data_IF_139106956455
#
_entry.id   IF_139106956455
#
_cell.length_a   1.000
_cell.length_b   1.000
_cell.length_c   1.000
_cell.angle_alpha   90.00
_cell.angle_beta   90.00
_cell.angle_gamma   90.00
#
_symmetry.space_group_name_H-M   'P 1'
#
loop_
_entity.id
_entity.type
_entity.pdbx_description
1 polymer ?
#
# COMPACT_ATOMS: atom_id res chain seq x y z
N UNK A 1 16.99 -6.24 -13.29
CA UNK A 1 16.41 -7.35 -12.34
C UNK A 1 15.83 -8.44 -12.46
N UNK A 2 16.23 -9.45 -11.58
CA UNK A 2 15.32 -10.82 -11.97
C UNK A 2 13.85 -10.73 -11.30
N UNK A 3 13.36 -11.30 -11.39
CA UNK A 3 12.04 -11.31 -10.68
C UNK A 3 11.72 -11.32 -9.52
N UNK A 4 12.83 -12.57 -8.90
CA UNK A 4 12.45 -12.30 -7.68
C UNK A 4 12.95 -11.12 -6.48
N UNK A 5 13.43 -10.17 -7.40
CA UNK A 5 14.50 -9.02 -6.42
C UNK A 5 13.24 -8.06 -7.08
N UNK A 6 12.45 -8.21 -7.68
CA UNK A 6 10.96 -6.97 -8.12
C UNK A 6 10.35 -7.30 -6.88
N UNK A 7 9.78 -8.74 -6.84
CA UNK A 7 9.22 -9.11 -5.57
C UNK A 7 9.57 -8.97 -4.61
N UNK A 8 10.85 -8.90 -3.91
CA UNK A 8 10.97 -9.17 -2.68
C UNK A 8 11.32 -6.66 -2.42
N UNK A 9 11.41 -6.48 -3.55
CA UNK A 9 10.59 -4.51 -3.89
C UNK A 9 9.23 -4.67 -3.17
N UNK A 10 9.11 -5.37 -4.07
CA UNK A 10 7.16 -4.69 -3.84
C UNK A 10 6.76 -5.56 -2.48
N UNK A 11 7.17 -6.16 -1.71
CA UNK A 11 6.49 -6.58 -0.52
C UNK A 11 7.54 -6.21 0.73
N UNK A 12 8.70 -5.18 0.44
CA UNK A 12 8.79 -4.59 1.23
C UNK A 12 8.10 -3.20 1.14
N UNK A 13 8.21 -2.99 -0.14
CA UNK A 13 6.72 -1.93 -0.05
C UNK A 13 5.99 -2.18 0.71
N UNK A 14 5.37 -3.10 0.62
CA UNK A 14 3.73 -3.62 1.26
C UNK A 14 3.68 -3.43 2.85
N UNK A 15 5.26 -3.68 3.27
CA UNK A 15 4.77 -3.84 5.01
C UNK A 15 5.49 -2.39 5.27
N UNK A 16 6.35 -1.75 4.60
CA UNK A 16 6.57 -0.44 4.77
C UNK A 16 4.99 0.34 4.92
N UNK A 17 4.12 0.30 3.89
CA UNK A 17 3.18 1.00 3.64
C UNK A 17 2.03 0.47 4.84
N UNK A 18 2.00 -0.93 5.55
CA UNK A 18 1.26 -0.81 6.35
C UNK A 18 1.77 -0.81 8.08
N UNK A 19 2.93 -0.26 7.58
CA UNK A 19 3.64 -0.03 9.17
C UNK A 19 3.35 1.73 9.46
N UNK A 20 3.91 2.40 7.99
CA UNK A 20 3.50 3.49 8.49
C UNK A 20 2.24 3.60 8.95
N UNK A 21 0.90 3.43 7.93
CA UNK A 21 -0.53 3.91 8.07
C UNK A 21 -0.70 3.08 9.81
N UNK A 22 -0.24 2.27 10.13
CA UNK A 22 -0.60 1.56 11.30
C UNK A 22 -0.27 2.26 12.37
N UNK A 23 1.13 3.03 12.45
CA UNK A 23 1.47 3.76 13.46
C UNK A 23 1.28 5.21 13.20
N UNK A 24 0.60 5.40 12.18
CA UNK A 24 -0.02 7.08 12.13
C UNK A 24 -1.34 6.86 12.85
N UNK A 25 -1.91 5.91 12.63
CA UNK A 25 -3.40 5.65 13.20
C UNK A 25 -3.45 4.80 14.71
N UNK A 26 -2.34 4.37 15.17
CA UNK A 26 -2.34 4.09 16.47
C UNK A 26 -2.24 5.70 17.54
N UNK A 27 -1.28 6.32 16.67
CA UNK A 27 -0.94 7.77 17.43
C UNK A 27 -2.60 9.15 17.82
N UNK A 28 -3.07 8.81 16.06
CA UNK A 28 -4.50 9.19 16.59
C UNK A 28 -5.24 8.45 17.44
N UNK A 29 -5.77 6.90 17.21
CA UNK A 29 -5.99 6.60 18.34
C UNK A 29 -5.56 6.67 20.06
N UNK A 30 -4.80 7.15 20.24
CA UNK A 30 -4.02 7.47 21.58
C UNK A 30 -4.50 9.04 21.87
N UNK A 31 -5.36 9.63 20.86
CA UNK A 31 -5.47 11.05 20.98
C UNK A 31 -4.51 12.01 20.72
N UNK A 32 -3.91 11.76 19.60
CA UNK A 32 -2.73 12.67 18.83
C UNK A 32 -3.60 13.27 17.77
N UNK A 33 -3.05 14.35 17.21
CA UNK A 33 -3.44 14.91 15.68
C UNK A 33 -2.29 15.06 15.04
N UNK A 34 -2.42 15.21 13.83
CA UNK A 34 -1.27 15.36 13.10
C UNK A 34 -0.43 16.45 13.50
N UNK A 35 -1.07 17.69 14.00
CA UNK A 35 0.05 18.39 14.38
C UNK A 35 1.31 18.35 15.67
N UNK A 36 0.75 17.48 16.01
CA UNK A 36 1.42 17.05 17.46
C UNK A 36 2.17 15.19 17.68
N UNK A 37 1.92 14.84 16.32
CA UNK A 37 2.44 13.88 15.63
C UNK A 37 4.42 14.02 15.65
N UNK A 38 5.36 13.91 16.56
CA UNK A 38 6.41 13.75 16.13
C UNK A 38 7.10 12.91 15.05
N UNK A 39 6.37 12.18 14.53
CA UNK A 39 7.18 11.51 13.64
C UNK A 39 6.14 11.41 12.20
N UNK A 40 5.52 12.30 11.81
CA UNK A 40 5.00 12.65 10.64
C UNK A 40 5.43 12.74 9.45
N UNK A 41 6.36 13.39 10.13
CA UNK A 41 7.72 13.23 8.62
C UNK A 41 7.95 12.40 7.92
N UNK A 42 8.58 11.43 9.20
CA UNK A 42 9.47 10.00 8.72
C UNK A 42 8.01 9.21 8.42
N UNK A 43 6.91 8.98 9.21
CA UNK A 43 6.22 8.24 8.51
C UNK A 43 5.25 8.74 6.93
N UNK A 44 5.52 9.80 6.71
CA UNK A 44 5.42 10.21 5.45
C UNK A 44 5.57 9.93 4.45
N UNK A 45 6.95 10.18 4.50
CA UNK A 45 8.09 9.31 3.69
C UNK A 45 8.62 8.18 3.35
N UNK A 46 8.22 7.25 4.73
CA UNK A 46 8.36 6.24 4.97
C UNK A 46 7.23 5.57 3.83
N UNK A 47 5.81 5.86 3.97
CA UNK A 47 4.55 5.56 3.10
C UNK A 47 4.62 5.66 1.63
N UNK A 48 5.20 7.44 1.28
CA UNK A 48 6.10 7.64 0.02
C UNK A 48 6.51 6.53 -0.60
N UNK A 49 7.61 6.01 0.01
CA UNK A 49 8.99 5.37 -0.24
C UNK A 49 8.08 4.10 -0.59
N UNK A 50 7.37 3.44 -0.16
CA UNK A 50 6.52 2.63 -0.28
C UNK A 50 5.56 2.31 -1.10
N UNK A 51 4.87 3.40 -1.24
CA UNK A 51 4.10 3.12 -2.45
C UNK A 51 4.93 3.29 -3.71
N UNK A 52 5.66 3.89 -4.47
CA UNK A 52 6.87 3.68 -4.85
C UNK A 52 7.28 2.48 -5.14
N UNK A 53 7.98 1.54 -4.16
CA UNK A 53 8.18 0.34 -4.24
C UNK A 53 7.33 -0.77 -4.31
N UNK A 54 6.28 -0.77 -4.16
CA UNK A 54 5.06 -1.30 -4.31
C UNK A 54 5.09 -1.01 -6.17
N UNK A 55 4.52 0.00 -6.38
CA UNK A 55 4.48 0.01 -7.58
C UNK A 55 5.72 -0.52 -9.24
N UNK A 56 6.78 0.04 -8.64
CA UNK A 56 8.30 -0.41 -9.02
C UNK A 56 8.21 -1.88 -9.35
N UNK A 57 7.90 -2.29 -8.06
CA UNK A 57 8.22 -3.79 -7.84
C UNK A 57 7.31 -4.33 -8.46
N UNK A 58 5.83 -4.31 -8.23
CA UNK A 58 4.68 -4.41 -9.40
C UNK A 58 4.80 -4.78 -10.79
N UNK A 59 5.06 -3.36 -11.41
CA UNK A 59 5.50 -3.49 -12.67
C UNK A 59 6.90 -3.92 -13.37
N UNK A 60 7.80 -4.45 -12.34
CA UNK A 60 8.79 -4.52 -12.83
C UNK A 60 8.85 -6.22 -12.94
N UNK A 61 8.02 -6.85 -12.01
CA UNK A 61 7.18 -8.21 -12.10
C UNK A 61 6.40 -8.35 -13.04
N UNK A 62 5.44 -7.82 -13.96
CA UNK A 62 4.94 -7.80 -14.80
C UNK A 62 5.50 -7.91 -16.12
N UNK A 63 6.66 -6.72 -16.09
CA UNK A 63 7.70 -6.86 -17.37
C UNK A 63 8.21 -8.13 -17.24
N UNK A 64 8.90 -8.48 -16.45
CA UNK A 64 9.42 -10.16 -16.65
C UNK A 64 8.75 -11.17 -16.71
N UNK A 65 7.33 -11.18 -16.40
CA UNK A 65 6.59 -11.70 -16.76
C UNK A 65 6.16 -12.14 -18.31
N UNK A 66 6.61 -11.14 -19.07
CA UNK A 66 5.62 -10.51 -20.64
C UNK A 66 4.61 -10.71 -20.71
N UNK A 67 3.86 -9.76 -19.59
CA UNK A 67 2.56 -9.42 -19.69
C UNK A 67 2.06 -8.13 -19.64
N UNK A 68 3.76 -7.12 -20.19
CA UNK A 68 2.99 -5.85 -20.78
C UNK A 68 2.94 -5.45 -22.08
N UNK A 69 2.62 -6.84 -22.67
CA UNK A 69 2.21 -6.39 -24.49
C UNK A 69 0.83 -5.94 -24.37
N UNK A 70 0.36 -4.82 -24.97
CA UNK A 70 -1.37 -4.52 -25.14
C UNK A 70 -1.89 -4.20 -24.28
N UNK A 71 -3.03 -4.33 -23.99
CA UNK A 71 -3.92 -4.11 -22.72
C UNK A 71 -3.48 -4.74 -21.58
N UNK A 72 -3.15 -4.01 -19.99
CA UNK A 72 -3.22 -4.62 -18.97
C UNK A 72 -4.76 -5.37 -18.56
N UNK A 73 -4.27 -6.68 -18.13
CA UNK A 73 -5.62 -7.48 -17.82
C UNK A 73 -6.19 -6.56 -16.81
N UNK A 74 -7.51 -7.13 -16.03
CA UNK A 74 -8.47 -6.57 -15.57
C UNK A 74 -8.18 -6.78 -13.98
N UNK A 75 -7.31 -7.28 -13.71
CA UNK A 75 -7.24 -7.94 -12.09
C UNK A 75 -5.99 -7.34 -11.68
N UNK A 76 -5.37 -6.51 -13.09
CA UNK A 76 -4.11 -5.82 -12.41
C UNK A 76 -4.75 -4.16 -12.24
N UNK A 77 -5.87 -4.05 -13.07
CA UNK A 77 -6.53 -2.68 -13.05
C UNK A 77 -7.51 -2.74 -11.12
N UNK A 78 -7.68 -4.04 -11.11
CA UNK A 78 -8.31 -3.64 -9.93
C UNK A 78 -6.99 -3.73 -8.75
N UNK A 79 -5.81 -4.23 -9.13
CA UNK A 79 -4.61 -4.04 -7.80
C UNK A 79 -4.11 -2.45 -7.64
N UNK A 80 -4.23 -1.67 -8.97
CA UNK A 80 -4.08 -0.13 -8.98
C UNK A 80 -5.21 0.35 -8.36
N UNK A 81 -6.03 0.18 -8.55
CA UNK A 81 -7.35 0.81 -7.52
C UNK A 81 -7.16 0.30 -6.12
N UNK A 82 -6.83 -0.26 -5.92
CA UNK A 82 -6.26 -0.45 -4.24
C UNK A 82 -4.92 0.19 -3.96
N UNK A 83 -4.05 0.19 -5.07
CA UNK A 83 -2.92 0.87 -4.73
C UNK A 83 -3.10 2.17 -4.56
N UNK A 84 -3.86 3.00 -5.25
CA UNK A 84 -4.35 4.04 -5.30
C UNK A 84 -5.17 4.57 -3.66
N UNK A 85 -6.19 3.97 -3.65
CA UNK A 85 -6.40 3.64 -2.20
C UNK A 85 -5.47 3.88 -0.87
N UNK A 86 -4.87 3.01 -1.05
CA UNK A 86 -3.60 2.98 -0.18
C UNK A 86 -3.01 3.77 -0.12
N UNK A 87 -2.32 4.77 -1.40
CA UNK A 87 -1.29 5.63 -1.69
C UNK A 87 -1.84 6.94 -0.80
N UNK A 88 -3.26 7.35 -1.24
CA UNK A 88 -4.17 8.54 -0.62
C UNK A 88 -4.55 7.90 0.86
N UNK A 89 -4.19 7.01 1.72
CA UNK A 89 -4.60 6.77 2.88
C UNK A 89 -4.00 7.00 3.99
N UNK A 90 -2.64 7.85 3.63
CA UNK A 90 -1.94 8.72 4.68
C UNK A 90 -2.51 9.53 5.46
N UNK A 91 -3.64 9.83 4.65
CA UNK A 91 -4.51 11.64 5.36
C UNK A 91 -5.84 10.90 6.34
N UNK A 92 -6.03 10.05 6.23
CA UNK A 92 -7.04 9.57 6.53
C UNK A 92 -7.33 9.12 7.89
N UNK A 93 -6.25 8.71 8.81
CA UNK A 93 -6.36 8.66 10.33
C UNK A 93 -6.35 9.88 10.87
N UNK A 94 -6.39 11.02 10.35
CA UNK A 94 -6.26 12.39 10.95
C UNK A 94 -7.02 12.92 11.00
N UNK A 95 -8.31 12.46 9.96
CA UNK A 95 -9.51 12.73 10.20
C UNK A 95 -10.50 12.46 11.48
N UNK A 96 -9.83 11.70 11.76
CA UNK A 96 -10.63 10.96 13.40
C UNK A 96 -10.18 9.78 13.47
N UNK A 97 -10.66 9.16 15.12
CA UNK A 97 -10.41 8.17 15.52
C UNK A 97 -11.01 6.92 14.76
N UNK A 98 -12.14 7.43 14.67
CA UNK A 98 -13.24 6.46 13.96
C UNK A 98 -12.89 6.12 12.58
N UNK A 99 -11.46 6.67 11.92
CA UNK A 99 -11.11 6.54 10.40
C UNK A 99 -9.84 5.91 10.86
N UNK A 100 -9.27 5.97 11.94
CA UNK A 100 -7.88 5.49 11.79
C UNK A 100 -8.50 4.34 12.73
N UNK A 101 -9.66 3.48 13.33
CA UNK A 101 -9.68 2.34 13.49
C UNK A 101 -10.29 1.69 12.73
N UNK A 102 -10.74 2.22 11.62
CA UNK A 102 -11.30 1.69 10.71
C UNK A 102 -10.14 1.66 9.62
N UNK A 103 -9.05 2.50 9.78
CA UNK A 103 -7.90 1.95 8.76
C UNK A 103 -7.20 0.56 9.35
N UNK A 104 -6.91 0.28 10.31
CA UNK A 104 -6.34 -0.68 11.14
C UNK A 104 -7.04 -1.78 10.70
N UNK A 105 -7.87 -2.15 10.32
CA UNK A 105 -8.90 -3.04 9.62
C UNK A 105 -8.81 -3.22 8.44
N UNK A 106 -8.97 -2.03 7.78
CA UNK A 106 -8.93 -2.12 6.51
C UNK A 106 -8.17 -2.16 5.54
N UNK A 107 -6.43 -1.41 6.25
CA UNK A 107 -5.29 -1.93 5.50
C UNK A 107 -5.03 -2.98 4.92
N UNK A 108 -5.31 -3.92 6.14
CA UNK A 108 -5.04 -5.56 5.96
C UNK A 108 -5.78 -6.52 5.14
N UNK A 109 -6.96 -5.47 4.79
CA UNK A 109 -8.17 -6.45 4.12
C UNK A 109 -7.58 -6.30 2.56
N UNK A 110 -7.83 -4.91 2.81
CA UNK A 110 -6.84 -4.50 0.92
C UNK A 110 -5.96 -5.55 0.93
N UNK A 111 -4.97 -5.30 1.52
CA UNK A 111 -3.45 -6.00 1.13
C UNK A 111 -4.05 -7.37 0.50
N UNK A 112 -4.63 -8.00 1.41
CA UNK A 112 -5.19 -9.43 1.10
C UNK A 112 -6.09 -9.58 -0.29
N UNK A 113 -6.85 -8.91 -0.44
CA UNK A 113 -7.84 -8.09 -1.56
C UNK A 113 -6.94 -8.37 -3.07
N UNK A 114 -5.60 -7.07 -3.05
CA UNK A 114 -4.93 -7.29 -3.87
C UNK A 114 -3.81 -8.47 -4.48
N UNK A 115 -3.32 -9.03 -3.13
CA UNK A 115 -2.69 -10.23 -2.86
C UNK A 115 -4.00 -11.99 -3.84
N UNK A 116 -5.01 -11.61 -3.39
CA UNK A 116 -6.08 -12.61 -3.59
C UNK A 116 -6.28 -13.01 -4.81
N UNK A 117 -6.04 -11.09 -5.82
CA UNK A 117 -6.24 -10.63 -7.45
C UNK A 117 -5.04 -11.24 -8.03
N UNK A 118 -4.04 -11.32 -7.51
CA UNK A 118 -2.51 -11.70 -7.78
C UNK A 118 -2.43 -13.18 -8.32
N UNK A 119 -2.84 -13.93 -6.69
CA UNK A 119 -2.48 -15.27 -7.16
C UNK A 119 -3.65 -15.89 -7.55
N UNK A 120 -5.10 -15.59 -7.54
CA UNK A 120 -6.18 -16.23 -8.27
C UNK A 120 -6.79 -15.45 -9.91
N UNK A 121 -6.46 -13.84 -9.53
CA UNK A 121 -6.39 -13.89 -11.00
C UNK A 121 -7.88 -13.90 -12.30
N UNK A 122 -9.11 -13.50 -11.04
CA UNK A 122 -9.90 -14.30 -11.60
C UNK A 122 -10.70 -13.59 -13.00
N UNK A 123 -10.33 -12.54 -13.46
CA UNK A 123 -10.42 -11.89 -14.42
C UNK A 123 -9.31 -11.55 -15.94
#
# INVERSE_FOLDING_TARGET
>A
MPYAAYKLMHFLGIFMLITALAATSMHVLRGGSRADNPYRRILGITHGVAALLILTGGFGMLARLGVMHGALPAWIHVKLAIWVTLAAAMVVPYRGQRYARALLVMVPVLAVLAGATALYKPF
#
